data_IF_452602411038
#
_entry.id   IF_452602411038
#
_cell.length_a   1.000
_cell.length_b   1.000
_cell.length_c   1.000
_cell.angle_alpha   90.00
_cell.angle_beta   90.00
_cell.angle_gamma   90.00
#
_symmetry.space_group_name_H-M   'P 1'
#
loop_
_entity.id
_entity.type
_entity.pdbx_description
1 polymer ?
#
# COMPACT_ATOMS: atom_id res chain seq x y z
N UNK A 1 -8.59 11.38 -11.90
CA UNK A 1 -7.99 10.51 -10.23
C UNK A 1 -8.63 9.23 -10.03
N UNK A 2 -7.76 8.59 -9.34
CA UNK A 2 -8.15 7.24 -9.17
C UNK A 2 -9.39 7.17 -7.88
N UNK A 3 -9.97 6.31 -8.14
CA UNK A 3 -11.04 6.10 -6.77
C UNK A 3 -10.14 5.16 -5.78
N UNK A 4 -10.19 5.22 -4.32
CA UNK A 4 -9.41 4.80 -2.92
C UNK A 4 -10.22 4.27 -2.52
N UNK A 5 -9.58 2.50 -2.47
CA UNK A 5 -10.48 1.33 -1.58
C UNK A 5 -9.52 1.11 -0.66
N UNK A 6 -9.73 1.05 0.09
CA UNK A 6 -9.06 -0.10 1.52
C UNK A 6 -9.12 -1.63 2.09
N UNK A 7 -8.34 -2.75 2.03
CA UNK A 7 -9.02 -3.88 2.58
C UNK A 7 -9.25 -3.60 4.17
N UNK A 8 -9.28 -4.72 4.77
CA UNK A 8 -9.59 -4.73 6.13
C UNK A 8 -8.45 -4.40 7.06
N UNK A 9 -7.24 -5.26 6.02
CA UNK A 9 -5.99 -5.99 6.62
C UNK A 9 -5.10 -4.07 6.53
N UNK A 10 -5.39 -3.40 5.60
CA UNK A 10 -4.81 -2.27 5.41
C UNK A 10 -5.25 -1.10 6.58
N UNK A 11 -7.07 -1.21 6.42
CA UNK A 11 -7.35 0.01 7.76
C UNK A 11 -6.53 -0.24 9.15
N UNK A 12 -6.76 -2.15 9.26
CA UNK A 12 -6.50 -2.24 10.88
C UNK A 12 -4.91 -1.90 11.02
N UNK A 13 -4.31 -2.10 9.85
CA UNK A 13 -2.59 -1.38 10.12
C UNK A 13 -2.26 0.10 10.35
N UNK A 14 -3.68 1.01 9.62
CA UNK A 14 -3.91 2.02 9.52
C UNK A 14 -3.80 2.46 11.14
N UNK A 15 -4.92 1.77 11.74
CA UNK A 15 -5.54 2.06 13.27
C UNK A 15 -4.70 1.98 14.40
N UNK A 16 -3.21 1.41 13.89
CA UNK A 16 -2.48 1.39 15.22
C UNK A 16 -1.21 2.56 15.39
N UNK A 17 -1.48 3.08 14.23
CA UNK A 17 -0.40 4.41 14.18
C UNK A 17 -0.44 5.74 14.58
N UNK A 18 0.19 6.17 15.07
CA UNK A 18 -0.11 7.72 15.88
C UNK A 18 -0.45 8.76 14.39
N UNK A 19 -0.74 9.83 14.82
CA UNK A 19 -1.11 10.74 14.17
C UNK A 19 0.39 11.47 12.82
N UNK A 20 1.55 11.11 13.23
CA UNK A 20 2.59 11.45 12.16
C UNK A 20 2.57 10.45 11.13
N UNK A 21 2.78 9.39 11.72
CA UNK A 21 3.02 8.05 10.98
C UNK A 21 1.60 7.82 10.08
N UNK A 22 0.27 7.50 10.44
CA UNK A 22 -0.89 7.63 10.01
C UNK A 22 -0.57 8.89 8.58
N UNK A 23 -0.55 10.28 9.13
CA UNK A 23 -0.56 11.29 8.08
C UNK A 23 0.42 10.97 6.81
N UNK A 24 1.76 10.27 7.14
CA UNK A 24 2.65 10.01 6.25
C UNK A 24 2.40 9.36 5.44
N UNK A 25 2.10 7.91 5.40
CA UNK A 25 1.43 6.97 4.97
C UNK A 25 0.14 7.60 3.85
N UNK A 26 -0.71 8.44 4.56
CA UNK A 26 -1.95 8.93 3.79
C UNK A 26 -1.68 10.10 2.72
N UNK A 27 -0.72 10.77 2.62
CA UNK A 27 -0.15 11.45 1.66
C UNK A 27 0.66 10.68 0.97
N UNK A 28 1.10 9.67 1.00
CA UNK A 28 1.61 8.81 0.01
C UNK A 28 0.84 8.40 -0.52
N UNK A 29 -0.42 8.00 -0.15
CA UNK A 29 -1.79 7.05 -1.22
C UNK A 29 -2.38 8.26 -2.05
N UNK A 30 -2.74 9.23 -1.04
CA UNK A 30 -3.29 10.77 -1.88
C UNK A 30 -2.83 10.55 -3.44
N UNK A 31 -1.01 11.06 -3.56
CA UNK A 31 -0.14 11.09 -4.41
C UNK A 31 -0.44 9.65 -5.77
N UNK A 32 -0.57 8.54 -4.97
CA UNK A 32 -0.63 7.41 -5.91
C UNK A 32 -1.83 7.42 -5.89
N UNK A 33 -3.12 8.23 -6.20
CA UNK A 33 -4.21 8.57 -6.88
C UNK A 33 -3.91 9.55 -7.90
N UNK A 34 -3.15 9.87 -8.00
CA UNK A 34 -2.88 11.20 -9.01
C UNK A 34 -1.87 10.71 -9.50
N UNK A 35 -1.05 9.61 -9.48
CA UNK A 35 -0.11 8.81 -10.63
C UNK A 35 0.45 7.60 -9.86
N UNK A 36 -0.63 6.37 -10.07
CA UNK A 36 -0.41 5.05 -9.28
C UNK A 36 0.85 4.60 -9.72
N UNK A 37 1.86 4.88 -10.28
CA UNK A 37 3.30 4.44 -10.89
C UNK A 37 3.92 5.17 -11.11
N UNK A 38 4.48 5.89 -9.87
CA UNK A 38 5.41 6.75 -9.57
C UNK A 38 6.71 5.80 -9.73
N UNK A 39 7.90 6.99 -9.41
CA UNK A 39 8.68 6.22 -10.49
C UNK A 39 9.97 5.42 -9.72
N UNK A 40 9.36 5.76 -7.98
CA UNK A 40 9.78 4.73 -6.90
C UNK A 40 8.52 3.75 -6.50
N UNK A 41 8.14 3.37 -7.32
CA UNK A 41 7.18 2.29 -7.13
C UNK A 41 7.63 0.95 -8.20
N UNK A 42 7.05 -0.01 -7.47
CA UNK A 42 8.15 -1.13 -8.05
C UNK A 42 6.88 -2.73 -8.35
N UNK A 43 6.77 -3.09 -9.26
CA UNK A 43 6.29 -4.29 -9.26
C UNK A 43 6.68 -5.56 -8.32
N UNK A 44 6.18 -6.40 -7.54
CA UNK A 44 5.86 -7.55 -7.18
C UNK A 44 6.05 -8.62 -8.34
N UNK A 45 7.46 -9.05 -8.30
CA UNK A 45 7.65 -10.38 -9.09
C UNK A 45 6.72 -11.36 -9.42
N UNK A 46 6.24 -11.46 -10.31
CA UNK A 46 5.38 -12.67 -10.68
C UNK A 46 3.77 -12.63 -10.38
N UNK A 47 3.32 -11.50 -10.17
CA UNK A 47 1.82 -10.54 -9.26
C UNK A 47 1.87 -9.41 -10.23
N UNK A 48 0.29 -8.84 -10.36
CA UNK A 48 -0.06 -7.37 -10.50
C UNK A 48 0.23 -6.51 -9.83
N UNK A 49 0.60 -6.93 -8.49
CA UNK A 49 0.70 -5.99 -6.74
C UNK A 49 2.00 -5.34 -7.14
N UNK A 50 1.50 -3.71 -6.89
CA UNK A 50 3.03 -2.74 -6.54
C UNK A 50 3.37 -2.20 -4.92
N UNK A 51 4.46 -2.08 -5.24
CA UNK A 51 4.74 -1.49 -3.91
C UNK A 51 5.53 -0.61 -3.75
N UNK A 52 5.49 0.52 -3.06
CA UNK A 52 5.72 1.98 -2.68
C UNK A 52 6.66 1.83 -1.17
N UNK A 53 7.71 3.10 -0.73
CA UNK A 53 7.77 3.07 0.59
C UNK A 53 7.06 4.27 0.72
N UNK A 54 6.40 4.59 2.11
CA UNK A 54 6.16 5.58 2.83
C UNK A 54 7.21 6.06 3.97
N UNK A 55 8.62 6.48 4.14
CA UNK A 55 9.21 6.38 5.12
C UNK A 55 9.49 5.31 5.52
N UNK A 56 9.49 4.62 6.22
CA UNK A 56 9.62 3.36 7.37
C UNK A 56 8.45 2.47 7.06
N UNK A 57 7.91 2.98 5.88
CA UNK A 57 6.51 1.89 6.09
C UNK A 57 6.56 1.10 4.62
N UNK A 58 5.52 0.49 4.04
CA UNK A 58 5.77 -0.19 3.00
C UNK A 58 4.26 -0.59 2.62
N UNK A 59 3.59 0.14 1.26
CA UNK A 59 2.47 0.26 0.73
C UNK A 59 2.60 -0.91 -0.33
N UNK A 60 1.92 -2.10 -0.11
CA UNK A 60 1.30 -2.64 -1.34
C UNK A 60 0.13 -2.37 -1.69
N UNK A 61 0.13 -2.14 -2.87
CA UNK A 61 -0.87 -1.96 -4.08
C UNK A 61 -1.88 -2.30 -5.04
N UNK A 62 -2.66 -2.47 -5.88
CA UNK A 62 -3.44 -2.58 -6.99
C UNK A 62 -3.94 -1.15 -7.57
N UNK A 63 -3.32 -0.93 -8.60
CA UNK A 63 -4.11 0.27 -9.45
C UNK A 63 -4.65 -0.63 -11.00
N UNK A 64 -6.12 -0.38 -10.91
CA UNK A 64 -7.17 -0.91 -11.97
C UNK A 64 -8.26 -0.46 -11.74
N UNK A 65 -8.82 -0.48 -13.63
CA UNK A 65 -10.08 0.09 -13.75
C UNK A 65 -10.21 1.47 -13.08
N UNK A 66 -9.32 2.08 -12.72
CA UNK A 66 -9.61 3.54 -11.96
C UNK A 66 -10.04 3.57 -10.80
N UNK A 67 -9.38 2.40 -9.92
CA UNK A 67 -9.45 2.19 -8.42
C UNK A 67 -8.17 2.00 -8.53
N UNK A 68 -8.13 2.84 -6.85
CA UNK A 68 -6.34 2.35 -6.33
C UNK A 68 -6.72 1.63 -4.95
N UNK A 69 -6.28 0.38 -4.88
CA UNK A 69 -6.40 -0.31 -3.48
C UNK A 69 -5.48 -0.77 -3.18
N UNK A 70 -5.44 0.05 -1.88
CA UNK A 70 -4.63 -0.17 -0.59
C UNK A 70 -4.79 -1.77 0.39
N UNK A 71 -3.75 -2.76 -0.65
CA UNK A 71 -4.22 -3.96 0.02
C UNK A 71 -3.43 -4.05 1.15
N UNK A 72 -2.16 -4.28 1.41
CA UNK A 72 -1.71 -4.31 2.90
C UNK A 72 -0.54 -3.32 3.03
N UNK A 73 -0.36 -2.99 4.48
CA UNK A 73 0.57 -1.88 4.72
C UNK A 73 1.73 -2.01 5.60
N UNK A 74 2.96 -2.15 6.03
CA UNK A 74 3.37 -2.82 7.17
C UNK A 74 5.30 -1.85 6.80
N UNK A 75 5.61 -2.55 7.51
CA UNK A 75 7.53 -2.13 7.69
C UNK A 75 8.18 -2.77 6.78
N UNK A 76 8.60 -1.89 5.90
CA UNK A 76 10.09 -1.72 4.67
C UNK A 76 10.73 -2.99 4.84
N UNK A 77 11.15 -2.93 6.07
CA UNK A 77 12.38 -3.94 6.62
C UNK A 77 12.00 -5.20 7.14
N UNK A 78 10.95 -5.54 7.50
CA UNK A 78 10.12 -6.41 7.65
C UNK A 78 9.30 -7.69 6.92
N UNK A 79 8.98 -8.55 6.70
CA UNK A 79 9.01 -9.31 5.65
C UNK A 79 7.43 -9.97 5.80
N UNK A 80 6.66 -9.00 7.39
CA UNK A 80 5.19 -9.48 7.43
C UNK A 80 4.08 -9.21 6.08
N UNK A 81 4.82 -7.95 5.66
CA UNK A 81 3.89 -7.67 4.66
C UNK A 81 3.51 -8.77 3.79
N UNK A 82 4.54 -9.00 3.43
CA UNK A 82 4.48 -10.19 2.09
C UNK A 82 4.06 -11.49 2.76
N UNK A 83 4.19 -12.09 3.86
CA UNK A 83 3.37 -12.86 4.37
C UNK A 83 2.22 -12.47 4.71
N UNK A 84 1.58 -11.44 4.74
CA UNK A 84 0.47 -10.90 5.18
C UNK A 84 -0.29 -11.29 3.42
N UNK A 85 0.07 -10.61 2.58
CA UNK A 85 -0.29 -10.77 1.45
C UNK A 85 -0.54 -12.31 0.22
N UNK A 86 0.60 -12.81 1.00
CA UNK A 86 0.63 -14.37 0.27
C UNK A 86 -0.68 -15.23 1.11
N UNK A 87 -0.69 -14.83 2.27
CA UNK A 87 -1.97 -15.39 3.52
C UNK A 87 -3.50 -15.24 2.32
N UNK A 88 -3.55 -13.91 2.13
CA UNK A 88 -4.53 -13.79 1.53
C UNK A 88 -4.69 -14.01 -0.02
N UNK A 89 -3.89 -14.49 -0.85
CA UNK A 89 -3.88 -14.86 -1.69
C UNK A 89 -4.23 -16.12 -2.27
N UNK A 90 -4.34 -16.95 -0.88
CA UNK A 90 -4.79 -18.54 -0.75
C UNK A 90 -6.25 -18.29 -0.04
#
# INVERSE_FOLDING_TARGET
MFKLDFTNDALAFLDKLDAKQFRQIIKKVFGLMKDPFPIDSENLKGSRYKRVDAGEYRIIYLANDNVLKIVTIGKRNDSEVYKRLHRRNN
#
